data_IF_998137050726
#
_entry.id   IF_998137050726
#
_cell.length_a   1.000
_cell.length_b   1.000
_cell.length_c   1.000
_cell.angle_alpha   90.00
_cell.angle_beta   90.00
_cell.angle_gamma   90.00
#
_symmetry.space_group_name_H-M   'P 1'
#
loop_
_entity.id
_entity.type
_entity.pdbx_description
1 polymer ?
#
# COMPACT_ATOMS: atom_id res chain seq x y z
N UNK A 1 -7.75 2.22 -7.61
CA UNK A 1 -6.63 2.29 -8.25
C UNK A 1 -5.60 2.96 -7.61
N UNK A 2 -4.26 2.44 -7.70
CA UNK A 2 -3.04 2.64 -7.22
C UNK A 2 -3.09 3.33 -8.60
N UNK A 3 -2.61 4.85 -8.84
CA UNK A 3 -1.95 5.54 -9.32
C UNK A 3 -0.62 5.07 -10.05
N UNK A 4 -0.57 4.62 -11.53
CA UNK A 4 0.86 4.25 -12.44
C UNK A 4 2.04 4.85 -11.82
N UNK A 5 1.89 6.55 -11.03
CA UNK A 5 3.17 7.07 -10.93
C UNK A 5 3.56 6.09 -9.62
N UNK A 6 2.88 5.72 -8.54
CA UNK A 6 3.55 5.15 -7.54
C UNK A 6 4.29 3.69 -7.65
N UNK A 7 3.91 3.32 -9.31
CA UNK A 7 4.69 2.40 -9.67
C UNK A 7 6.07 2.94 -10.23
N UNK A 8 6.58 4.11 -10.86
CA UNK A 8 7.41 4.35 -11.54
C UNK A 8 8.12 5.56 -10.78
N UNK A 9 7.58 6.48 -10.28
CA UNK A 9 8.94 7.40 -9.24
C UNK A 9 9.54 7.13 -8.37
N UNK A 10 8.88 5.85 -7.18
CA UNK A 10 9.98 5.54 -6.47
C UNK A 10 11.52 4.75 -7.22
N UNK A 11 10.58 4.35 -8.13
CA UNK A 11 11.99 3.63 -9.11
C UNK A 11 12.61 5.18 -9.92
N UNK A 12 12.16 5.75 -10.41
CA UNK A 12 13.25 6.59 -10.79
C UNK A 12 14.06 7.56 -9.93
N UNK A 13 13.52 7.57 -9.00
CA UNK A 13 14.18 8.16 -7.33
C UNK A 13 15.55 7.73 -7.39
N UNK A 14 14.82 6.51 -7.01
CA UNK A 14 16.07 5.61 -6.24
C UNK A 14 17.46 5.55 -7.18
N UNK A 15 17.21 5.17 -8.58
CA UNK A 15 18.25 5.63 -9.29
C UNK A 15 18.57 7.08 -9.48
N UNK A 16 17.66 8.27 -9.36
CA UNK A 16 18.57 9.57 -9.51
C UNK A 16 19.26 9.48 -8.23
N UNK A 17 18.90 9.29 -6.87
CA UNK A 17 19.70 9.61 -5.85
C UNK A 17 21.20 8.47 -6.20
N UNK A 18 20.76 7.14 -6.78
CA UNK A 18 21.89 6.53 -6.44
C UNK A 18 23.03 6.94 -7.49
N UNK A 19 22.69 7.52 -8.76
CA UNK A 19 23.66 8.15 -9.73
C UNK A 19 23.57 9.62 -9.72
N UNK A 20 23.44 10.44 -8.44
CA UNK A 20 23.80 11.69 -8.25
C UNK A 20 25.06 11.75 -8.14
N UNK A 21 25.93 13.01 -8.66
CA UNK A 21 27.12 13.31 -8.49
C UNK A 21 27.78 13.34 -6.97
N UNK A 22 26.63 13.78 -6.16
CA UNK A 22 27.28 13.74 -4.94
C UNK A 22 26.55 12.65 -3.97
N UNK A 23 26.35 11.65 -4.64
CA UNK A 23 25.97 10.40 -3.95
C UNK A 23 27.39 10.11 -3.45
N UNK A 24 27.46 9.66 -1.80
CA UNK A 24 28.24 8.48 -1.27
C UNK A 24 27.49 7.73 -0.22
N UNK A 25 27.86 6.35 -0.56
CA UNK A 25 26.92 5.34 -0.35
C UNK A 25 27.87 4.05 0.17
N UNK A 26 27.09 3.33 0.37
CA UNK A 26 28.06 1.83 0.71
C UNK A 26 27.08 0.86 -0.55
N UNK A 27 28.26 0.24 -1.22
CA UNK A 27 27.04 -0.44 -2.93
C UNK A 27 26.51 -1.37 -2.53
N UNK A 28 26.66 -2.47 -1.88
CA UNK A 28 25.63 -3.22 -1.45
C UNK A 28 24.46 -2.92 -0.83
N UNK A 29 24.17 -2.01 0.26
CA UNK A 29 23.06 -1.05 0.39
C UNK A 29 22.53 -0.54 -0.38
N UNK A 30 23.15 -0.08 -1.49
CA UNK A 30 22.70 0.70 -2.22
C UNK A 30 21.77 -0.29 -3.54
N UNK A 31 22.65 -1.39 -3.85
CA UNK A 31 21.66 -2.62 -4.94
C UNK A 31 20.22 -3.27 -4.03
N UNK A 32 20.74 -3.50 -2.97
CA UNK A 32 19.68 -4.19 -1.89
C UNK A 32 18.66 -3.40 -2.19
N UNK A 33 18.72 -2.39 -1.61
CA UNK A 33 17.49 -1.22 -1.53
C UNK A 33 17.15 -0.91 -2.91
N UNK A 34 17.85 -1.11 -4.27
CA UNK A 34 17.04 -0.93 -5.39
C UNK A 34 16.62 -2.17 -5.78
N UNK A 35 16.79 -3.07 -5.80
CA UNK A 35 16.30 -4.62 -6.28
C UNK A 35 15.18 -4.37 -5.57
N UNK A 36 15.00 -4.22 -4.18
CA UNK A 36 13.67 -4.38 -3.16
C UNK A 36 12.63 -3.02 -3.95
N UNK A 37 13.04 -2.11 -4.54
CA UNK A 37 12.04 -1.21 -5.02
C UNK A 37 11.39 -1.63 -6.19
N UNK A 38 12.44 -2.55 -7.07
CA UNK A 38 12.18 -3.04 -8.22
C UNK A 38 11.16 -4.07 -7.76
N UNK A 39 11.65 -5.06 -6.94
CA UNK A 39 10.58 -6.08 -6.70
C UNK A 39 9.13 -5.15 -6.22
N UNK A 40 8.97 -4.72 -5.22
CA UNK A 40 7.68 -3.52 -4.94
C UNK A 40 7.22 -3.32 -6.38
N UNK A 41 7.68 -2.51 -6.98
CA UNK A 41 7.16 -1.57 -8.18
C UNK A 41 6.72 -2.94 -9.25
N UNK A 42 7.39 -3.73 -9.48
CA UNK A 42 7.01 -4.89 -9.85
C UNK A 42 5.72 -5.47 -10.10
N UNK A 43 5.60 -5.75 -8.44
CA UNK A 43 4.60 -6.55 -7.91
C UNK A 43 3.38 -5.77 -8.20
N UNK A 44 3.64 -4.08 -7.69
CA UNK A 44 2.37 -3.43 -8.47
C UNK A 44 1.86 -2.87 -9.53
N UNK A 45 2.63 -3.30 -10.64
CA UNK A 45 2.84 -3.15 -11.69
C UNK A 45 1.83 -4.48 -12.35
N UNK A 46 2.49 -5.51 -11.91
CA UNK A 46 1.53 -6.79 -11.79
C UNK A 46 0.44 -6.78 -11.56
N UNK A 47 0.03 -6.38 -10.18
CA UNK A 47 -1.63 -6.63 -9.80
C UNK A 47 -2.15 -5.85 -10.30
N UNK A 48 -1.69 -4.14 -11.05
CA UNK A 48 -2.37 -3.41 -11.86
C UNK A 48 -2.69 -4.04 -13.08
N UNK A 49 -2.14 -4.83 -14.08
CA UNK A 49 -2.24 -5.08 -15.08
C UNK A 49 -2.83 -6.33 -14.81
N UNK A 50 -3.15 -6.89 -13.85
CA UNK A 50 -4.00 -8.60 -13.89
C UNK A 50 -5.39 -7.83 -13.80
N UNK A 51 -5.54 -6.69 -13.16
CA UNK A 51 -7.30 -6.48 -13.14
C UNK A 51 -7.70 -5.52 -13.52
N UNK A 52 -7.02 -4.79 -14.83
CA UNK A 52 -7.36 -4.27 -15.66
C UNK A 52 -6.97 -5.37 -17.08
N UNK A 53 -7.04 -6.69 -16.88
CA UNK A 53 -7.04 -7.68 -18.19
C UNK A 53 -5.93 -7.35 -19.15
N UNK A 54 -4.53 -6.74 -18.71
CA UNK A 54 -3.51 -6.21 -19.79
C UNK A 54 -3.98 -4.95 -20.63
N UNK A 55 -5.69 -4.38 -20.38
CA UNK A 55 -6.01 -3.18 -20.93
C UNK A 55 -5.24 -2.10 -20.22
N UNK A 56 -4.69 -1.22 -20.70
CA UNK A 56 -4.23 0.23 -19.96
C UNK A 56 -5.34 1.32 -20.32
N UNK A 57 -5.60 1.41 -18.88
CA UNK A 57 -6.70 3.07 -19.18
C UNK A 57 -7.98 2.55 -19.09
N UNK A 58 -8.19 1.20 -19.33
CA UNK A 58 -9.63 0.35 -19.34
C UNK A 58 -10.97 0.96 -18.31
N UNK A 59 -10.23 1.39 -17.23
CA UNK A 59 -10.97 1.64 -16.11
C UNK A 59 -10.62 2.87 -15.47
N UNK A 60 -11.59 4.10 -15.51
CA UNK A 60 -11.07 5.17 -14.18
C UNK A 60 -11.56 4.81 -12.33
N UNK A 61 -10.56 5.39 -12.14
CA UNK A 61 -10.86 4.92 -10.49
C UNK A 61 -12.30 5.81 -10.34
N UNK A 62 -13.35 5.14 -9.44
CA UNK A 62 -14.68 5.52 -9.08
C UNK A 62 -14.07 6.99 -7.86
N UNK A 63 -13.71 7.28 -7.31
CA UNK A 63 -12.96 8.76 -6.40
C UNK A 63 -13.10 9.96 -7.41
N UNK A 64 -12.26 9.44 -8.78
CA UNK A 64 -12.02 10.46 -9.89
C UNK A 64 -13.12 10.45 -9.76
N UNK A 65 -14.28 9.56 -10.62
CA UNK A 65 -15.17 10.02 -11.09
C UNK A 65 -16.40 10.41 -10.36
N UNK A 66 -16.75 10.58 -8.78
CA UNK A 66 -17.31 10.52 -8.49
C UNK A 66 -16.63 12.50 -7.82
N UNK A 67 -15.97 12.76 -7.64
CA UNK A 67 -15.53 13.95 -8.07
C UNK A 67 -15.31 14.88 -9.40
N UNK A 68 -15.09 14.22 -10.32
CA UNK A 68 -15.30 14.54 -11.90
C UNK A 68 -16.93 15.40 -11.84
N UNK A 69 -18.07 14.97 -11.38
CA UNK A 69 -19.34 15.05 -11.07
C UNK A 69 -19.53 16.30 -10.39
N UNK A 70 -18.95 16.22 -9.09
CA UNK A 70 -19.42 17.51 -8.40
C UNK A 70 -18.10 18.31 -8.60
N UNK A 71 -17.25 18.84 -9.46
CA UNK A 71 -16.64 19.49 -9.64
C UNK A 71 -17.04 19.94 -10.94
N UNK A 72 -17.86 19.39 -12.13
CA UNK A 72 -18.35 19.73 -13.38
C UNK A 72 -17.19 20.46 -14.10
N UNK A 73 -17.35 21.53 -14.67
CA UNK A 73 -16.39 22.19 -15.47
C UNK A 73 -15.29 22.53 -15.11
N UNK A 74 -14.93 22.62 -13.96
CA UNK A 74 -13.97 22.22 -12.83
C UNK A 74 -13.09 21.64 -12.69
N UNK A 75 -13.16 20.97 -13.08
CA UNK A 75 -12.76 18.94 -12.72
C UNK A 75 -10.99 19.27 -12.81
N UNK A 76 -10.60 19.82 -14.56
CA UNK A 76 -9.67 19.53 -14.74
C UNK A 76 -8.24 20.49 -13.75
N UNK A 77 -8.65 21.89 -13.62
CA UNK A 77 -8.08 22.50 -12.18
C UNK A 77 -7.87 21.63 -11.07
N UNK A 78 -8.95 21.42 -10.74
CA UNK A 78 -9.67 21.19 -9.24
C UNK A 78 -8.41 19.64 -9.18
N UNK A 79 -8.74 18.89 -10.17
CA UNK A 79 -7.84 17.48 -10.07
C UNK A 79 -6.34 17.47 -10.14
N UNK A 80 -6.54 18.60 -11.11
CA UNK A 80 -4.73 18.70 -10.95
C UNK A 80 -3.99 19.44 -9.66
N UNK A 81 -4.46 20.46 -9.15
CA UNK A 81 -4.21 21.20 -8.40
C UNK A 81 -4.58 20.52 -6.44
N UNK A 82 -5.23 19.69 -6.48
CA UNK A 82 -5.63 19.06 -5.44
C UNK A 82 -5.77 17.95 -5.49
N UNK A 83 -5.48 17.16 -6.23
CA UNK A 83 -4.80 15.65 -6.11
C UNK A 83 -3.74 15.30 -6.69
N UNK A 84 -3.44 16.05 -8.10
CA UNK A 84 -2.08 15.46 -8.75
C UNK A 84 -1.18 15.87 -7.80
N UNK A 85 -1.01 16.96 -8.13
CA UNK A 85 0.20 17.77 -7.55
C UNK A 85 0.85 17.63 -5.68
N UNK A 86 -0.17 17.37 -4.90
CA UNK A 86 -0.45 17.14 -3.93
C UNK A 86 0.40 15.52 -3.80
N UNK A 87 -0.15 14.47 -4.41
CA UNK A 87 0.12 13.13 -4.60
C UNK A 87 1.53 12.87 -5.08
N UNK A 88 1.98 14.16 -5.77
CA UNK A 88 3.51 13.80 -6.72
C UNK A 88 4.33 14.20 -5.24
N UNK A 89 3.66 15.22 -4.78
CA UNK A 89 4.98 15.75 -3.48
C UNK A 89 4.86 14.84 -2.09
N UNK A 90 3.34 14.02 -2.15
CA UNK A 90 3.72 13.46 -1.14
C UNK A 90 4.58 12.47 -1.48
N UNK A 91 4.56 11.79 -2.89
CA UNK A 91 5.41 10.48 -3.23
C UNK A 91 6.86 10.70 -3.01
N UNK A 92 7.07 11.62 -3.68
CA UNK A 92 8.60 12.46 -3.27
C UNK A 92 8.98 12.28 -2.26
N UNK A 93 7.85 13.06 -0.88
CA UNK A 93 8.73 13.12 0.39
C UNK A 93 8.67 11.61 1.30
N UNK A 94 7.99 10.58 0.43
CA UNK A 94 7.87 9.68 1.27
C UNK A 94 8.95 8.40 0.24
N UNK A 95 9.45 8.92 -0.42
CA UNK A 95 11.05 8.56 -0.88
C UNK A 95 12.33 8.90 -0.95
N UNK A 96 12.11 9.95 0.09
CA UNK A 96 13.23 10.38 1.01
C UNK A 96 14.19 9.61 1.52
N UNK A 97 13.76 8.59 2.20
CA UNK A 97 14.87 7.72 2.90
C UNK A 97 15.96 6.90 1.49
N UNK A 98 15.55 6.83 -0.18
CA UNK A 98 16.36 6.64 -0.64
C UNK A 98 17.46 7.79 -0.68
N UNK A 99 16.91 8.60 -0.73
CA UNK A 99 17.40 10.24 -0.78
C UNK A 99 19.15 9.55 0.59
N UNK A 100 18.27 9.66 1.43
CA UNK A 100 19.44 8.97 3.22
C UNK A 100 20.69 7.70 2.41
N UNK A 101 19.57 7.04 2.22
CA UNK A 101 20.42 5.30 1.86
C UNK A 101 21.67 5.58 0.78
N UNK A 102 21.33 6.82 -0.39
CA UNK A 102 22.33 7.00 -1.15
C UNK A 102 23.50 8.39 -0.85
N UNK A 103 23.37 8.86 0.19
CA UNK A 103 24.14 10.15 1.10
C UNK A 103 24.88 9.99 2.12
N UNK A 104 24.57 8.27 2.49
CA UNK A 104 25.49 8.48 3.89
C UNK A 104 26.17 6.84 3.23
N UNK A 105 27.59 6.94 3.63
CA UNK A 105 28.63 6.15 3.28
C UNK A 105 29.15 5.52 4.77
N UNK A 106 27.98 4.73 4.97
CA UNK A 106 28.80 3.51 6.49
C UNK A 106 28.33 2.44 6.30
N UNK A 107 29.33 1.32 6.85
CA UNK A 107 29.12 0.03 6.55
C UNK A 107 27.94 -0.75 6.89
N UNK A 108 28.03 -1.66 6.76
CA UNK A 108 26.55 -2.39 6.86
C UNK A 108 26.49 -2.88 8.61
N UNK A 109 24.89 -2.72 9.03
CA UNK A 109 24.73 -2.84 10.17
C UNK A 109 23.80 -4.19 9.92
N UNK A 110 23.62 -4.81 11.29
CA UNK A 110 22.64 -5.62 11.47
C UNK A 110 20.89 -5.32 11.57
N UNK A 111 21.07 -3.88 11.88
CA UNK A 111 19.70 -3.29 11.69
C UNK A 111 19.68 -3.04 9.92
N UNK A 112 20.20 -3.19 9.23
CA UNK A 112 20.03 -3.02 7.34
C UNK A 112 19.65 -4.54 7.21
N UNK A 113 19.84 -5.73 8.28
CA UNK A 113 19.24 -6.79 7.46
C UNK A 113 17.75 -7.00 8.38
N UNK A 114 17.64 -6.49 9.27
CA UNK A 114 15.99 -6.03 9.57
C UNK A 114 15.47 -5.30 8.88
N UNK A 115 16.25 -4.39 8.29
CA UNK A 115 15.10 -3.38 7.31
C UNK A 115 15.03 -4.48 6.04
N UNK A 116 15.98 -5.31 5.59
CA UNK A 116 15.93 -6.29 4.57
C UNK A 116 14.42 -7.08 5.00
N UNK A 117 14.40 -7.81 5.81
CA UNK A 117 13.31 -8.19 6.27
C UNK A 117 11.62 -8.11 6.76
N UNK A 118 12.37 -6.51 7.10
CA UNK A 118 10.75 -6.40 7.05
C UNK A 118 10.35 -5.76 5.86
N UNK A 119 10.75 -5.63 5.05
CA UNK A 119 10.58 -5.15 3.49
C UNK A 119 10.48 -6.04 2.40
N UNK A 120 11.12 -7.19 2.68
CA UNK A 120 10.56 -8.48 1.99
C UNK A 120 9.10 -8.95 2.45
N UNK A 121 8.79 -8.64 3.66
CA UNK A 121 7.58 -9.52 4.38
C UNK A 121 6.79 -8.96 3.69
N UNK A 122 7.06 -7.57 3.90
CA UNK A 122 5.96 -6.75 3.51
C UNK A 122 5.23 -6.49 1.64
N UNK A 123 6.24 -6.85 1.33
CA UNK A 123 6.54 -7.61 -0.09
C UNK A 123 5.81 -8.88 -0.34
N UNK A 124 6.08 -9.59 0.47
CA UNK A 124 5.44 -10.67 0.16
C UNK A 124 4.16 -10.81 1.22
N UNK A 125 3.98 -10.47 1.49
CA UNK A 125 2.17 -10.10 2.29
C UNK A 125 1.49 -9.41 1.31
N UNK A 126 1.62 -8.53 0.94
CA UNK A 126 1.18 -7.88 -0.57
C UNK A 126 1.00 -8.41 -1.19
N UNK A 127 1.87 -9.40 -1.73
CA UNK A 127 2.01 -9.93 -3.15
C UNK A 127 0.64 -11.24 -2.96
N UNK A 128 0.66 -11.98 -1.96
CA UNK A 128 -0.28 -13.07 -1.54
C UNK A 128 -1.22 -12.56 -1.53
N UNK A 129 -1.61 -11.39 -0.60
CA UNK A 129 -2.94 -10.66 -0.48
C UNK A 129 -3.81 -10.22 -1.32
N UNK A 130 -3.30 -9.34 -2.52
CA UNK A 130 -3.34 -8.96 -4.08
C UNK A 130 -3.93 -10.38 -4.67
N UNK A 131 -3.13 -11.51 -4.54
CA UNK A 131 -3.63 -12.51 -5.44
C UNK A 131 -4.95 -13.28 -4.70
N UNK A 132 -4.46 -13.26 -3.44
CA UNK A 132 -6.04 -13.80 -2.78
C UNK A 132 -6.92 -12.79 -3.39
N UNK A 133 -7.20 -12.20 -3.55
CA UNK A 133 -7.96 -10.94 -3.87
C UNK A 133 -8.67 -10.76 -5.26
N UNK A 134 -7.87 -10.82 -6.10
CA UNK A 134 -7.90 -11.06 -7.78
C UNK A 134 -8.71 -12.40 -7.97
N UNK A 135 -7.80 -13.78 -7.23
CA UNK A 135 -8.75 -15.05 -7.35
C UNK A 135 -10.34 -14.53 -7.06
N UNK A 136 -10.31 -14.03 -6.29
CA UNK A 136 -11.66 -13.99 -5.38
C UNK A 136 -12.55 -13.62 -6.28
N UNK A 137 -12.57 -12.01 -6.86
CA UNK A 137 -12.95 -11.02 -7.43
C UNK A 137 -13.22 -11.42 -8.88
N UNK A 138 -12.33 -12.47 -9.64
CA UNK A 138 -12.14 -12.93 -10.92
C UNK A 138 -13.42 -14.56 -11.11
N UNK A 139 -13.51 -14.82 -10.00
CA UNK A 139 -14.38 -15.75 -10.09
C UNK A 139 -16.15 -15.97 -10.58
N UNK A 140 -16.41 -16.69 -11.67
CA UNK A 140 -17.68 -16.57 -12.20
C UNK A 140 -18.64 -16.88 -11.33
N UNK A 141 -18.87 -17.63 -10.15
CA UNK A 141 -19.89 -17.83 -9.09
C UNK A 141 -19.37 -17.02 -7.84
N UNK A 142 -20.49 -16.24 -7.33
CA UNK A 142 -20.39 -14.85 -7.14
C UNK A 142 -21.22 -15.35 -5.37
N UNK A 143 -21.55 -17.10 -5.33
CA UNK A 143 -21.96 -17.29 -4.05
C UNK A 143 -21.40 -17.03 -2.92
N UNK A 144 -20.49 -16.71 -2.39
CA UNK A 144 -20.05 -15.90 -1.43
C UNK A 144 -19.53 -14.54 -1.39
N UNK A 145 -20.29 -13.72 -0.60
CA UNK A 145 -20.13 -12.11 -0.16
C UNK A 145 -18.94 -11.11 -0.12
N UNK A 146 -17.47 -12.51 0.24
CA UNK A 146 -16.77 -11.50 1.18
C UNK A 146 -15.33 -12.63 0.93
N UNK A 147 -14.40 -12.21 0.86
CA UNK A 147 -13.39 -12.61 1.15
C UNK A 147 -13.06 -12.80 2.71
N UNK A 148 -12.95 -13.95 3.59
CA UNK A 148 -12.29 -14.21 4.66
C UNK A 148 -11.46 -15.35 5.31
N UNK A 149 -10.96 -15.67 4.03
CA UNK A 149 -10.09 -16.85 4.18
C UNK A 149 -8.47 -16.65 3.64
N UNK A 150 -7.31 -17.45 4.03
CA UNK A 150 -6.09 -16.69 3.82
C UNK A 150 -5.60 -15.85 4.80
N UNK A 151 -5.10 -14.81 3.86
CA UNK A 151 -4.42 -13.44 4.58
C UNK A 151 -5.73 -12.74 5.28
N UNK A 152 -6.87 -12.80 4.33
CA UNK A 152 -7.89 -11.86 4.83
C UNK A 152 -8.62 -12.58 6.01
N UNK A 153 -8.11 -13.76 6.40
CA UNK A 153 -8.94 -14.21 7.61
C UNK A 153 -8.55 -13.48 8.92
N UNK A 154 -7.18 -13.40 8.85
CA UNK A 154 -6.50 -12.43 9.56
C UNK A 154 -6.47 -10.75 9.51
N UNK A 155 -6.63 -10.54 8.67
CA UNK A 155 -6.72 -8.84 8.60
C UNK A 155 -7.60 -8.35 7.12
N UNK A 156 -8.76 -7.30 7.32
CA UNK A 156 -9.49 -7.03 6.24
C UNK A 156 -8.44 -6.48 5.43
N UNK A 157 -7.63 -5.87 5.39
CA UNK A 157 -6.65 -5.50 4.60
C UNK A 157 -5.24 -5.33 4.59
N UNK A 158 -5.36 -6.80 4.51
CA UNK A 158 -3.72 -7.58 4.58
C UNK A 158 -2.38 -7.03 3.34
N UNK A 159 -2.89 -6.62 2.10
CA UNK A 159 -2.55 -5.86 1.27
C UNK A 159 -2.10 -4.48 1.65
N UNK A 160 -3.17 -3.73 2.33
CA UNK A 160 -2.57 -2.40 2.90
C UNK A 160 -1.33 -2.49 4.14
N UNK A 161 -1.58 -3.65 4.82
CA UNK A 161 -0.38 -3.53 5.83
C UNK A 161 0.86 -4.31 5.63
N UNK A 162 0.58 -4.82 4.18
CA UNK A 162 2.05 -4.96 3.21
C UNK A 162 2.58 -4.06 2.91
N UNK A 163 1.96 -3.12 1.92
CA UNK A 163 2.12 -1.56 1.51
C UNK A 163 3.02 -1.07 3.02
N UNK A 164 2.39 -0.61 3.87
CA UNK A 164 2.92 -0.03 5.29
C UNK A 164 4.40 -0.61 5.90
N UNK A 165 4.34 -2.20 5.89
CA UNK A 165 5.89 -2.82 6.37
C UNK A 165 6.86 -2.43 5.58
N UNK A 166 6.60 -2.16 3.98
CA UNK A 166 7.44 -1.80 3.18
C UNK A 166 8.07 -0.31 3.60
N UNK A 167 7.06 0.81 3.51
CA UNK A 167 7.58 1.84 3.93
C UNK A 167 8.20 2.26 4.94
N UNK A 168 7.52 1.64 6.39
CA UNK A 168 8.51 1.61 7.71
C UNK A 168 10.07 0.66 7.42
N UNK A 169 9.93 -0.56 6.18
CA UNK A 169 11.07 -0.73 6.58
C UNK A 169 12.40 -0.14 5.43
N UNK A 170 11.69 1.16 5.10
CA UNK A 170 12.78 1.96 4.20
C UNK A 170 12.51 3.22 5.20
N UNK A 171 11.80 2.85 6.28
CA UNK A 171 12.43 4.32 7.45
C UNK A 171 13.13 3.56 8.20
N UNK A 172 13.45 2.52 8.45
CA UNK A 172 14.87 1.63 9.46
C UNK A 172 16.08 1.79 8.59
N UNK A 173 15.73 2.03 6.79
CA UNK A 173 17.06 1.74 6.56
C UNK A 173 17.61 3.14 6.54
N UNK A 174 16.80 4.56 6.65
CA UNK A 174 16.97 5.59 6.71
C UNK A 174 17.41 5.85 8.24
N UNK A 175 16.59 5.69 9.32
CA UNK A 175 16.94 5.16 10.54
C UNK A 175 18.27 4.99 11.08
N UNK A 176 18.48 3.65 10.44
CA UNK A 176 19.88 3.23 10.56
C UNK A 176 21.17 4.56 10.41
N UNK A 177 21.01 5.00 9.43
CA UNK A 177 22.06 5.95 8.85
C UNK A 177 21.89 7.53 9.45
N UNK A 178 21.08 7.33 10.85
CA UNK A 178 21.17 7.92 11.86
C UNK A 178 20.08 9.47 11.77
N UNK A 179 19.02 9.11 10.45
CA UNK A 179 17.97 9.55 9.85
C UNK A 179 16.46 9.61 9.94
N UNK A 180 16.04 9.92 11.35
CA UNK A 180 15.41 9.62 12.16
C UNK A 180 13.83 9.93 11.98
N UNK A 181 14.31 11.05 11.37
CA UNK A 181 13.27 12.32 10.45
C UNK A 181 12.20 10.96 9.95
N UNK A 182 13.02 10.04 8.98
CA UNK A 182 12.20 9.24 8.11
C UNK A 182 11.02 8.84 8.46
N UNK A 183 10.58 8.65 9.77
CA UNK A 183 9.38 8.22 10.11
C UNK A 183 8.35 8.62 10.25
N UNK A 184 8.65 9.91 9.89
CA UNK A 184 7.53 11.18 9.25
C UNK A 184 6.79 10.77 8.15
N UNK A 185 7.68 10.33 6.80
CA UNK A 185 7.03 10.00 5.99
C UNK A 185 6.18 8.39 6.32
N UNK A 186 6.46 7.51 6.98
CA UNK A 186 5.91 6.20 6.86
C UNK A 186 4.54 6.54 8.17
N UNK A 187 5.09 7.51 9.02
CA UNK A 187 3.81 7.86 9.57
C UNK A 187 2.63 8.51 8.56
N UNK A 188 3.15 9.34 7.70
CA UNK A 188 1.92 10.16 7.08
C UNK A 188 1.32 9.18 6.28
N UNK A 189 2.10 8.29 5.47
CA UNK A 189 1.38 7.22 4.24
C UNK A 189 0.76 6.41 5.37
N UNK A 190 0.71 6.23 6.74
CA UNK A 190 0.04 5.29 7.44
C UNK A 190 -1.30 5.77 7.53
N UNK A 191 -1.35 7.04 7.96
CA UNK A 191 -2.17 8.04 7.73
C UNK A 191 -3.29 8.58 6.66
N UNK A 192 -2.63 8.00 5.61
CA UNK A 192 -3.26 8.60 4.23
C UNK A 192 -4.18 7.58 4.00
N UNK A 193 -3.44 6.12 3.93
CA UNK A 193 -3.83 5.02 3.97
C UNK A 193 -5.06 4.47 4.88
N UNK A 194 -4.71 5.14 5.97
CA UNK A 194 -6.18 5.41 7.36
C UNK A 194 -7.67 5.63 5.96
N UNK A 195 -6.96 6.48 6.11
CA UNK A 195 -8.32 7.76 5.31
C UNK A 195 -8.74 6.71 4.22
N UNK A 196 -7.80 6.06 3.38
CA UNK A 196 -8.15 5.69 2.15
C UNK A 196 -8.97 4.53 2.59
N UNK A 197 -8.69 3.28 3.61
CA UNK A 197 -9.07 2.44 4.15
C UNK A 197 -10.92 2.80 4.43
N UNK A 198 -11.15 3.77 5.52
CA UNK A 198 -12.14 4.26 5.69
C UNK A 198 -13.11 4.24 4.08
N UNK A 199 -12.62 5.08 3.16
CA UNK A 199 -13.48 5.40 1.97
C UNK A 199 -13.66 4.09 0.87
N UNK A 200 -13.09 3.07 1.46
CA UNK A 200 -13.21 1.78 1.12
C UNK A 200 -14.16 0.52 1.67
N UNK A 201 -14.08 0.71 2.91
CA UNK A 201 -14.88 0.09 3.71
C UNK A 201 -16.38 0.62 3.57
N UNK A 202 -16.44 1.96 3.56
CA UNK A 202 -17.79 2.78 3.34
C UNK A 202 -18.14 2.82 1.92
N UNK A 203 -17.40 2.40 0.99
CA UNK A 203 -18.25 2.16 -0.26
C UNK A 203 -18.71 0.47 -0.20
N UNK A 204 -18.18 -0.51 0.35
CA UNK A 204 -18.66 -2.02 0.48
C UNK A 204 -19.39 -1.87 1.61
N UNK A 205 -20.10 -1.18 2.68
CA UNK A 205 -21.34 -0.68 3.37
C UNK A 205 -22.52 -0.47 2.10
N UNK A 206 -22.24 0.16 1.06
CA UNK A 206 -23.07 0.77 0.38
C UNK A 206 -23.89 -0.41 -0.53
N UNK A 207 -23.15 -1.49 -0.59
CA UNK A 207 -23.57 -2.43 -1.30
C UNK A 207 -24.70 -3.35 -0.89
N UNK A 208 -25.61 -3.32 -0.67
CA UNK A 208 -26.83 -3.62 -0.04
C UNK A 208 -26.58 -5.43 0.06
N UNK A 209 -26.19 -5.93 -0.97
CA UNK A 209 -25.92 -7.31 -1.13
C UNK A 209 -24.92 -8.26 -0.48
N UNK A 210 -24.14 -7.51 0.35
CA UNK A 210 -22.73 -7.62 0.93
C UNK A 210 -22.50 -6.70 2.24
N UNK A 211 -23.23 -6.20 2.29
CA UNK A 211 -23.34 -4.93 3.50
C UNK A 211 -23.23 -6.19 4.89
N UNK A 212 -24.49 -6.71 5.23
CA UNK A 212 -24.55 -7.48 6.25
C UNK A 212 -23.32 -8.35 6.85
N UNK A 213 -23.21 -9.47 5.84
CA UNK A 213 -21.67 -9.87 5.95
C UNK A 213 -20.41 -8.92 6.12
N UNK A 214 -20.52 -7.74 5.69
CA UNK A 214 -19.51 -7.05 5.28
C UNK A 214 -19.36 -6.74 7.06
N UNK A 215 -20.40 -6.22 7.42
CA UNK A 215 -20.75 -5.75 8.90
C UNK A 215 -20.26 -6.67 9.57
N UNK A 216 -20.25 -8.23 9.95
CA UNK A 216 -19.88 -9.65 10.55
C UNK A 216 -18.42 -9.74 10.39
N UNK A 217 -17.68 -9.13 9.61
CA UNK A 217 -16.88 -9.56 9.12
C UNK A 217 -15.92 -8.21 9.85
N UNK A 218 -16.30 -7.20 10.15
CA UNK A 218 -15.76 -6.16 10.78
C UNK A 218 -15.72 -6.21 12.42
N UNK A 219 -16.88 -6.95 12.41
CA UNK A 219 -16.93 -7.37 14.55
C UNK A 219 -15.49 -8.38 14.14
N UNK A 220 -15.15 -9.33 13.58
CA UNK A 220 -14.80 -10.33 13.67
C UNK A 220 -13.29 -10.51 13.60
N UNK A 221 -13.03 -9.18 12.48
CA UNK A 221 -11.59 -9.50 11.95
C UNK A 221 -10.85 -8.11 11.49
N UNK A 222 -9.55 -8.34 12.40
CA UNK A 222 -8.55 -7.12 12.38
C UNK A 222 -8.52 -6.16 11.07
N UNK A 223 -8.66 -4.83 11.34
CA UNK A 223 -8.48 -3.59 10.57
C UNK A 223 -7.25 -3.96 9.33
N UNK A 224 -6.06 -4.21 10.12
CA UNK A 224 -4.78 -3.87 9.23
C UNK A 224 -3.65 -5.00 9.65
N UNK A 225 -3.12 -4.72 10.81
CA UNK A 225 -2.71 -5.88 11.87
C UNK A 225 -3.20 -7.23 11.94
N UNK A 226 -2.74 -8.43 11.25
CA UNK A 226 -2.74 -9.48 11.27
C UNK A 226 -3.36 -9.78 12.44
N UNK A 227 -4.41 -10.37 12.69
CA UNK A 227 -4.22 -11.10 14.47
C UNK A 227 -5.77 -12.35 14.15
N UNK A 228 -6.11 -13.16 15.11
CA UNK A 228 -6.71 -14.24 15.05
C UNK A 228 -7.99 -13.25 15.13
N UNK A 229 -9.57 -14.21 14.57
CA UNK A 229 -10.69 -14.03 14.97
C UNK A 229 -11.39 -13.90 16.03
N UNK A 230 -11.44 -12.57 16.50
CA UNK A 230 -12.33 -12.72 17.60
C UNK A 230 -14.11 -13.36 17.27
N UNK A 231 -14.38 -13.97 18.93
CA UNK A 231 -15.18 -14.97 18.40
C UNK A 231 -16.09 -13.91 18.92
N UNK A 232 -17.58 -13.65 18.03
CA UNK A 232 -18.82 -13.53 18.28
C UNK A 232 -19.31 -13.94 19.97
N UNK A 233 -18.70 -13.56 20.90
CA UNK A 233 -19.09 -14.08 21.82
C UNK A 233 -19.74 -12.60 22.57
N UNK A 234 -21.51 -12.85 22.19
CA UNK A 234 -22.35 -11.83 22.41
C UNK A 234 -23.73 -11.76 21.64
N UNK A 235 -23.55 -12.33 20.76
CA UNK A 235 -25.34 -13.12 19.94
C UNK A 235 -25.72 -14.00 20.91
N UNK A 236 -25.49 -15.16 21.36
CA UNK A 236 -26.08 -15.81 21.78
C UNK A 236 -26.39 -16.25 23.56
N UNK A 237 -26.46 -14.90 24.26
CA UNK A 237 -27.24 -14.99 25.66
C UNK A 237 -28.60 -14.34 25.98
N UNK A 238 -29.33 -13.84 24.66
CA UNK A 238 -30.26 -13.35 25.00
C UNK A 238 -31.91 -13.56 24.77
N UNK A 239 -31.59 -15.12 24.32
CA UNK A 239 -32.93 -15.83 23.60
C UNK A 239 -33.10 -17.01 24.57
N UNK A 240 -32.47 -17.03 25.90
CA UNK A 240 -32.50 -18.20 26.90
C UNK A 240 -33.26 -18.38 28.01
#
# INVERSE_FOLDING_TARGET
>A
MIDPYWTVIPVMLVHYYSTHPLAQYQWWRSRIVTLLTWAWSVRLIHNYFRREKWQWGAREDWRFTDLSHRYGRHWWWASFFAIYVPQQVFLIGLSLPFYVIHSVNQPLSMWDLVAIVVCVSGIVTAYIADTQLYNFVSRKNKEVPILDKGLWYYSRHPNYFGEQVWWWGMAVFAWNLGHGWAFIGALANTMCLAYVTKLVEDRMLKQDSRAEAFRLYQKTTSLWIPWFKSSPLGLKSKDA
#
